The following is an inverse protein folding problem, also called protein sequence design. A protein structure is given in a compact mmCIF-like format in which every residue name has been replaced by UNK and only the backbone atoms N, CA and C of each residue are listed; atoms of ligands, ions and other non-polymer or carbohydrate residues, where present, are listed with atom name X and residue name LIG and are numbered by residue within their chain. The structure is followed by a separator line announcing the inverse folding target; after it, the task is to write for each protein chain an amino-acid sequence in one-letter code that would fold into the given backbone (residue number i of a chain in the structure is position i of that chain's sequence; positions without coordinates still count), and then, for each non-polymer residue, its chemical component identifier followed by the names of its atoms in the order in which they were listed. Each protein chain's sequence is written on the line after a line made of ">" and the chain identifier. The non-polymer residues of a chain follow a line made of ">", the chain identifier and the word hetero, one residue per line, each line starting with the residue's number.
data_IF_358866863699
#
_entry.id   IF_358866863699
#
_cell.length_a   1.000
_cell.length_b   1.000
_cell.length_c   1.000
_cell.angle_alpha   90.00
_cell.angle_beta   90.00
_cell.angle_gamma   90.00
#
_symmetry.space_group_name_H-M   'P 1'
#
loop_
_entity.id
_entity.type
_entity.pdbx_description
1 polymer ?
#
# COMPACT_ATOMS: atom_id res chain seq x y z
N UNK A 1 -17.31 -7.91 10.70
CA UNK A 1 -17.61 -6.78 10.42
C UNK A 1 -16.21 -6.60 10.33
N UNK A 2 -15.21 -6.40 8.53
CA UNK A 2 -14.24 -5.84 8.52
C UNK A 2 -14.28 -4.24 9.11
N UNK A 3 -13.18 -4.04 9.86
CA UNK A 3 -12.97 -2.86 10.10
C UNK A 3 -12.34 -2.11 8.97
N UNK A 4 -12.71 -1.11 8.75
CA UNK A 4 -12.51 -0.32 7.65
C UNK A 4 -10.66 0.28 7.87
N UNK A 5 -10.03 0.55 6.72
CA UNK A 5 -8.76 1.22 7.07
C UNK A 5 -8.75 2.38 8.24
N UNK A 6 -8.63 2.66 9.47
CA UNK A 6 -9.33 3.34 9.84
C UNK A 6 -7.52 4.67 9.89
N UNK A 7 -7.85 5.74 9.18
CA UNK A 7 -7.58 7.00 9.13
C UNK A 7 -6.19 7.09 10.33
N UNK A 8 -4.79 6.58 9.86
CA UNK A 8 -4.17 6.72 11.02
C UNK A 8 -3.74 8.26 11.53
N UNK A 9 -3.77 8.73 12.44
CA UNK A 9 -2.88 10.31 12.65
C UNK A 9 -1.51 10.13 13.41
N UNK A 10 -0.55 10.50 12.54
CA UNK A 10 0.45 10.11 12.49
C UNK A 10 1.58 11.65 12.08
N UNK A 11 2.25 12.37 12.80
CA UNK A 11 3.31 13.55 12.49
C UNK A 11 2.40 14.83 12.43
N UNK A 12 1.16 15.08 13.57
CA UNK A 12 0.45 16.27 13.30
C UNK A 12 -0.60 15.82 11.77
N UNK A 13 -0.71 14.63 11.14
CA UNK A 13 -0.96 14.59 10.11
C UNK A 13 -2.12 13.61 10.06
N UNK A 14 -2.98 13.60 9.37
CA UNK A 14 -4.08 12.42 9.12
C UNK A 14 -3.86 11.45 7.65
N UNK A 15 -3.36 10.01 7.99
CA UNK A 15 -2.76 9.62 7.02
C UNK A 15 -3.60 8.55 6.42
N UNK A 16 -4.33 8.56 5.00
CA UNK A 16 -5.69 7.89 5.08
C UNK A 16 -4.92 6.43 3.66
N UNK A 17 -5.98 5.41 3.65
CA UNK A 17 -5.93 4.62 3.34
C UNK A 17 -6.08 4.59 1.40
N UNK A 18 -5.09 4.25 0.92
CA UNK A 18 -5.19 4.14 -1.01
C UNK A 18 -4.96 2.57 -1.12
N UNK A 19 -5.94 2.46 -1.87
CA UNK A 19 -5.69 0.69 -2.74
C UNK A 19 -4.18 1.30 -4.22
N UNK A 20 -3.89 0.85 -4.29
CA UNK A 20 -2.30 0.40 -5.27
C UNK A 20 -3.13 -0.88 -5.57
N UNK A 21 -2.86 -0.16 -7.13
CA UNK A 21 -3.36 -2.06 -8.25
C UNK A 21 -2.51 -1.85 -9.19
N UNK A 22 -1.79 -3.19 -9.29
CA UNK A 22 -1.03 -3.27 -10.46
C UNK A 22 -0.93 -4.33 -11.27
N UNK A 23 -0.52 -5.08 -12.13
CA UNK A 23 -0.44 -5.86 -13.12
C UNK A 23 1.40 -6.42 -12.74
N UNK A 24 1.14 -7.76 -13.16
CA UNK A 24 2.40 -8.54 -13.20
C UNK A 24 2.82 -8.59 -14.51
N UNK A 25 3.61 -9.39 -14.95
CA UNK A 25 4.86 -9.73 -16.42
C UNK A 25 3.48 -10.79 -16.90
N UNK A 26 2.88 -11.79 -16.46
CA UNK A 26 2.04 -12.16 -17.01
C UNK A 26 0.27 -11.86 -17.04
N UNK A 27 -0.01 -10.63 -16.82
CA UNK A 27 -1.44 -9.53 -16.56
C UNK A 27 -2.13 -9.73 -15.36
N UNK A 28 -1.88 -10.46 -14.40
CA UNK A 28 -2.36 -10.76 -13.21
C UNK A 28 -2.79 -9.75 -12.63
N UNK A 29 -3.93 -9.28 -12.41
CA UNK A 29 -3.43 -7.89 -11.27
C UNK A 29 -3.98 -8.16 -9.98
N UNK A 30 -2.93 -7.28 -8.85
CA UNK A 30 -2.90 -7.33 -7.85
C UNK A 30 -3.14 -6.19 -7.14
N UNK A 31 -3.66 -6.05 -5.97
CA UNK A 31 -3.53 -5.07 -5.13
C UNK A 31 -3.29 -4.78 -3.56
N UNK A 32 -2.56 -3.93 -3.13
CA UNK A 32 -2.36 -4.15 -1.60
C UNK A 32 -2.60 -2.20 -1.31
N UNK A 33 -2.86 -1.84 0.13
CA UNK A 33 -3.01 -0.94 0.48
C UNK A 33 -1.50 -0.22 0.84
N UNK A 34 -1.62 1.13 0.58
CA UNK A 34 -0.52 2.17 1.09
C UNK A 34 -1.33 3.45 2.15
N UNK A 35 -0.68 3.83 3.24
CA UNK A 35 -1.11 4.91 3.79
C UNK A 35 -0.85 6.09 3.13
N UNK A 36 -1.08 7.47 3.08
CA UNK A 36 -0.92 8.74 2.26
C UNK A 36 -1.58 9.82 2.92
N UNK A 37 -1.06 10.78 3.04
CA UNK A 37 -1.86 12.10 3.54
C UNK A 37 -2.71 12.98 2.58
N UNK A 38 -2.56 12.63 1.27
CA UNK A 38 -3.45 13.32 -0.08
C UNK A 38 -3.08 11.79 -1.19
N UNK A 39 -3.85 12.44 -1.81
CA UNK A 39 -3.78 11.42 -3.24
C UNK A 39 -2.24 11.63 -4.14
N UNK A 40 -2.17 12.51 -3.99
CA UNK A 40 -0.85 13.20 -5.03
C UNK A 40 0.27 12.78 -3.81
N UNK A 41 0.69 12.73 -2.72
CA UNK A 41 1.43 11.88 -1.78
C UNK A 41 1.49 11.10 -2.26
N UNK A 42 0.27 10.30 -2.30
CA UNK A 42 -0.14 8.59 -2.49
C UNK A 42 0.11 8.01 -4.03
N UNK A 43 0.65 9.20 -4.91
CA UNK A 43 1.24 8.73 -6.27
C UNK A 43 2.67 8.88 -6.01
N UNK A 44 3.56 10.10 -5.28
CA UNK A 44 5.23 9.72 -5.53
C UNK A 44 5.24 8.27 -4.65
N UNK A 45 4.51 8.17 -3.17
CA UNK A 45 4.81 6.69 -2.39
C UNK A 45 4.73 5.48 -3.27
N UNK A 46 3.77 5.13 -4.45
CA UNK A 46 3.98 4.39 -5.56
C UNK A 46 5.21 4.85 -6.48
N UNK A 47 5.66 5.52 -6.77
CA UNK A 47 6.65 5.53 -7.39
C UNK A 47 8.21 5.29 -6.92
N UNK A 48 8.04 5.64 -5.85
CA UNK A 48 9.35 5.08 -4.67
C UNK A 48 9.08 3.85 -4.39
N UNK A 49 8.22 3.10 -4.33
CA UNK A 49 8.13 1.74 -4.19
C UNK A 49 8.76 0.70 -5.56
N UNK A 50 8.11 1.60 -6.32
CA UNK A 50 8.82 0.98 -7.76
C UNK A 50 9.99 0.96 -8.46
N UNK A 51 10.64 2.00 -7.64
CA UNK A 51 12.03 2.39 -8.00
C UNK A 51 12.81 1.63 -6.58
N UNK A 52 11.88 1.61 -5.97
CA UNK A 52 12.92 1.20 -3.96
C UNK A 52 12.68 -0.10 -3.85
N UNK A 53 11.64 -0.72 -4.12
CA UNK A 53 11.08 -2.15 -3.91
C UNK A 53 12.44 -2.94 -3.65
N UNK A 54 12.75 -4.30 -2.73
CA UNK A 54 13.61 -5.37 -2.63
C UNK A 54 12.39 -6.23 -2.48
N UNK A 55 12.68 -7.46 -3.20
CA UNK A 55 12.15 -8.81 -2.22
C UNK A 55 12.54 -9.46 -1.42
N UNK A 56 11.56 -9.51 -0.52
CA UNK A 56 11.47 -10.37 0.93
C UNK A 56 11.37 -11.35 1.44
N UNK A 57 11.03 -12.21 2.41
CA UNK A 57 11.33 -13.38 2.24
C UNK A 57 9.89 -14.16 1.93
N UNK A 58 9.41 -15.18 1.30
CA UNK A 58 8.20 -15.87 1.24
C UNK A 58 7.54 -15.82 2.82
N UNK A 59 6.38 -15.39 2.46
CA UNK A 59 5.03 -14.75 3.34
C UNK A 59 4.63 -16.39 3.42
N UNK A 60 5.15 -17.67 5.09
CA UNK A 60 4.62 -19.34 4.64
C UNK A 60 3.61 -19.39 5.61
N UNK A 61 2.80 -18.04 6.09
CA UNK A 61 2.16 -18.40 6.77
C UNK A 61 1.19 -16.73 7.02
N UNK A 62 -0.56 -16.89 6.71
CA UNK A 62 -1.05 -15.46 6.99
C UNK A 62 -2.18 -16.08 8.22
N UNK A 63 -1.59 -15.67 9.17
CA UNK A 63 -2.61 -16.08 10.42
C UNK A 63 -3.75 -14.76 9.89
N UNK A 64 -4.54 -15.32 10.93
CA UNK A 64 -5.84 -14.82 10.58
C UNK A 64 -6.67 -14.37 11.70
#
# INVERSE_FOLDING_TARGET
>A
MASMPMSVHHEGKDWYPFSVNFSDNEGRQFSFTIYAISREHASYVVQEIRETATLGDQIVSITK
#
